data_IF_081745847540
#
_entry.id   IF_081745847540
#
_cell.length_a   1.000
_cell.length_b   1.000
_cell.length_c   1.000
_cell.angle_alpha   90.00
_cell.angle_beta   90.00
_cell.angle_gamma   90.00
#
_symmetry.space_group_name_H-M   'P 1'
#
loop_
_entity.id
_entity.type
_entity.pdbx_description
1 polymer ?
#
# COMPACT_ATOMS: atom_id res chain seq x y z
N UNK A 1 4.02 6.89 -5.91
CA UNK A 1 3.98 5.37 -6.27
C UNK A 1 2.71 4.78 -5.80
N UNK A 2 3.01 4.19 -4.65
CA UNK A 2 1.74 3.63 -3.92
C UNK A 2 -0.19 4.30 -4.18
N UNK A 3 0.00 5.41 -4.41
CA UNK A 3 -1.88 6.17 -4.15
C UNK A 3 -1.45 6.39 -5.86
N UNK A 4 -1.23 5.91 -6.85
CA UNK A 4 -0.75 5.96 -8.08
C UNK A 4 -1.05 7.76 -8.14
N UNK A 5 -0.13 9.00 -7.23
CA UNK A 5 0.33 9.66 -7.34
C UNK A 5 1.63 10.36 -7.47
N UNK A 6 2.11 11.49 -8.49
CA UNK A 6 3.33 12.01 -8.63
C UNK A 6 3.74 13.18 -7.43
N UNK A 7 4.65 13.22 -7.22
CA UNK A 7 5.13 14.53 -6.54
C UNK A 7 6.41 14.92 -6.71
N UNK A 8 5.89 16.40 -7.05
CA UNK A 8 6.64 17.23 -7.29
C UNK A 8 7.48 18.65 -6.47
N UNK A 9 8.35 19.13 -6.32
CA UNK A 9 9.20 20.39 -5.42
C UNK A 9 9.08 21.66 -7.05
N UNK A 10 8.03 22.61 -6.81
CA UNK A 10 8.61 23.85 -7.80
C UNK A 10 8.55 24.97 -7.07
N UNK A 11 9.96 25.63 -6.98
CA UNK A 11 10.05 27.24 -6.33
C UNK A 11 9.54 26.78 -4.53
N UNK A 12 10.05 25.72 -3.90
CA UNK A 12 9.81 25.23 -2.33
C UNK A 12 8.22 24.98 -2.29
N UNK A 13 7.45 24.57 -3.16
CA UNK A 13 5.81 23.92 -3.26
C UNK A 13 5.99 23.04 -3.54
N UNK A 14 5.37 22.11 -2.83
CA UNK A 14 5.06 20.30 -3.13
C UNK A 14 3.30 20.71 -3.88
N UNK A 15 3.58 19.95 -4.80
CA UNK A 15 2.92 19.55 -5.76
C UNK A 15 1.98 18.14 -5.67
N UNK A 16 0.99 17.63 -5.68
CA UNK A 16 1.11 16.19 -6.13
C UNK A 16 -0.45 16.18 -7.07
N UNK A 17 0.32 15.11 -7.98
CA UNK A 17 -0.82 14.95 -8.70
C UNK A 17 -1.25 13.79 -9.20
N UNK A 18 -2.40 13.24 -9.59
CA UNK A 18 -3.05 12.04 -9.57
C UNK A 18 -2.61 11.15 -10.90
N UNK A 19 -1.78 10.15 -11.19
CA UNK A 19 -1.50 9.99 -12.43
C UNK A 19 -2.48 9.35 -13.25
N UNK A 20 -3.89 8.61 -12.54
CA UNK A 20 -4.85 7.85 -13.38
C UNK A 20 -5.75 9.14 -13.99
N UNK A 21 -5.54 10.62 -13.93
CA UNK A 21 -6.42 11.69 -14.10
C UNK A 21 -5.96 12.14 -15.17
N UNK A 22 -6.36 12.12 -16.33
CA UNK A 22 -5.55 13.18 -17.81
C UNK A 22 -5.39 14.13 -17.26
N UNK A 23 -3.95 14.99 -17.05
CA UNK A 23 -3.60 16.23 -16.76
C UNK A 23 -4.00 17.34 -18.05
N UNK A 24 -3.92 18.34 -16.65
CA UNK A 24 -3.99 19.73 -17.66
C UNK A 24 -3.24 20.21 -18.29
N UNK A 25 -3.37 20.34 -19.66
CA UNK A 25 -1.75 20.75 -20.17
C UNK A 25 -1.62 22.41 -19.84
N UNK A 26 -0.23 22.63 -19.54
CA UNK A 26 -0.02 24.08 -19.15
C UNK A 26 0.52 24.87 -20.53
N UNK A 27 0.86 24.08 -21.41
CA UNK A 27 1.18 25.13 -22.56
C UNK A 27 0.52 24.00 -23.98
N UNK A 28 0.50 23.99 -25.04
CA UNK A 28 1.06 24.23 -26.47
C UNK A 28 2.22 23.90 -27.32
N UNK A 29 2.74 22.79 -27.27
CA UNK A 29 3.96 22.62 -28.24
C UNK A 29 3.56 22.74 -29.85
N UNK A 30 3.80 23.87 -30.28
CA UNK A 30 3.76 23.92 -31.76
C UNK A 30 5.11 23.60 -33.02
N UNK A 31 4.79 23.56 -34.26
CA UNK A 31 6.07 23.55 -35.43
C UNK A 31 7.02 24.34 -35.12
N UNK A 32 6.64 26.03 -34.63
CA UNK A 32 7.25 27.28 -34.79
C UNK A 32 8.33 27.33 -33.15
N UNK A 33 7.42 26.97 -32.42
CA UNK A 33 8.45 26.08 -30.82
C UNK A 33 9.79 25.31 -30.87
N UNK A 34 9.59 24.66 -32.01
CA UNK A 34 10.36 23.61 -31.86
C UNK A 34 11.65 23.81 -32.97
N UNK A 35 13.03 23.44 -32.82
CA UNK A 35 14.34 23.67 -33.67
C UNK A 35 14.34 22.89 -34.24
N UNK A 36 14.45 23.03 -35.62
CA UNK A 36 14.53 22.33 -37.12
C UNK A 36 15.48 21.27 -36.96
N UNK A 37 15.26 19.89 -37.11
CA UNK A 37 15.80 18.37 -36.78
C UNK A 37 15.89 18.15 -35.81
N UNK A 38 15.40 19.15 -34.41
CA UNK A 38 15.65 18.66 -33.26
C UNK A 38 14.92 17.31 -32.72
N UNK A 39 14.15 17.27 -33.71
CA UNK A 39 12.43 16.16 -33.29
C UNK A 39 13.31 14.55 -33.28
N UNK A 40 13.41 14.06 -32.50
CA UNK A 40 13.28 12.64 -32.29
C UNK A 40 12.46 11.54 -31.62
N UNK A 41 11.79 10.75 -32.12
CA UNK A 41 10.71 9.69 -31.27
C UNK A 41 11.41 8.77 -31.30
N UNK A 42 11.63 8.12 -29.59
CA UNK A 42 12.22 7.09 -29.09
C UNK A 42 10.79 5.95 -28.08
N UNK A 43 11.34 5.13 -28.18
CA UNK A 43 10.42 3.91 -27.57
C UNK A 43 10.65 3.74 -25.95
N UNK A 44 9.97 3.68 -24.81
CA UNK A 44 10.60 2.91 -23.42
C UNK A 44 11.02 1.45 -24.29
N UNK A 45 12.24 1.61 -23.68
CA UNK A 45 13.38 0.12 -23.82
C UNK A 45 12.89 -0.99 -23.03
N UNK A 46 12.68 -2.27 -23.69
CA UNK A 46 12.06 -3.37 -23.83
C UNK A 46 12.40 -4.23 -22.95
N UNK A 47 13.49 -3.64 -22.07
CA UNK A 47 14.14 -3.90 -20.91
C UNK A 47 13.69 -3.62 -20.12
N UNK A 48 13.00 -2.79 -19.84
CA UNK A 48 12.62 -1.97 -18.65
C UNK A 48 11.02 -2.23 -18.22
N UNK A 49 10.37 -2.82 -19.15
CA UNK A 49 9.23 -3.55 -18.81
C UNK A 49 8.98 -4.70 -18.10
N UNK A 50 7.58 -4.54 -17.21
CA UNK A 50 7.41 -5.17 -16.43
C UNK A 50 5.88 -5.95 -17.24
N UNK A 51 6.25 -7.39 -17.39
CA UNK A 51 5.09 -7.91 -18.00
C UNK A 51 4.54 -9.20 -16.73
N UNK A 52 5.01 -9.15 -16.06
CA UNK A 52 5.03 -9.76 -14.39
C UNK A 52 4.71 -9.00 -13.32
N UNK A 53 4.19 -8.89 -12.57
CA UNK A 53 3.97 -7.74 -11.62
C UNK A 53 3.04 -8.25 -10.58
N UNK A 54 3.81 -8.19 -9.43
CA UNK A 54 3.66 -9.21 -8.15
C UNK A 54 3.42 -8.03 -7.08
N UNK A 55 1.92 -7.62 -6.91
CA UNK A 55 1.40 -6.90 -5.12
C UNK A 55 1.54 -7.79 -3.88
N UNK A 56 2.46 -7.67 -3.30
CA UNK A 56 2.47 -7.60 -1.88
C UNK A 56 1.80 -6.76 -0.72
N UNK A 57 0.88 -7.46 -0.32
CA UNK A 57 0.25 -6.67 0.95
C UNK A 57 -0.48 -7.35 2.19
N UNK A 58 -0.43 -6.54 3.56
CA UNK A 58 -0.85 -7.42 4.75
C UNK A 58 -2.80 -7.07 4.58
N UNK A 59 -3.56 -7.77 5.10
CA UNK A 59 -4.67 -7.53 5.21
C UNK A 59 -4.77 -7.00 6.91
N UNK A 60 -3.84 -7.25 7.79
CA UNK A 60 -3.62 -6.97 9.33
C UNK A 60 -2.22 -7.10 9.43
N UNK A 61 -1.61 -6.24 10.67
CA UNK A 61 -0.70 -6.10 11.23
C UNK A 61 -0.02 -7.11 11.92
N UNK A 62 -1.41 -8.34 12.29
CA UNK A 62 -1.13 -9.64 13.23
C UNK A 62 -1.05 -10.79 12.30
N UNK A 63 -0.48 -10.59 10.87
CA UNK A 63 -0.22 -11.48 10.09
C UNK A 63 1.31 -11.50 9.29
N UNK A 64 2.04 -12.69 9.69
CA UNK A 64 3.02 -12.76 9.58
C UNK A 64 3.81 -13.07 7.96
N UNK A 65 2.93 -13.23 7.02
CA UNK A 65 3.16 -13.58 5.56
C UNK A 65 2.31 -13.08 5.11
N UNK A 66 2.85 -11.77 3.93
CA UNK A 66 2.52 -11.05 2.54
C UNK A 66 1.27 -12.06 1.74
N UNK A 67 -0.05 -11.40 1.21
CA UNK A 67 -1.44 -11.60 0.87
C UNK A 67 -0.28 -11.16 -1.20
N UNK A 68 -0.33 -12.11 -1.87
CA UNK A 68 0.09 -11.59 -3.12
C UNK A 68 -1.18 -11.49 -4.03
N UNK A 69 -0.73 -10.66 -5.19
CA UNK A 69 -1.81 -10.34 -6.19
C UNK A 69 -0.51 -10.44 -7.69
N UNK A 70 -1.09 -11.69 -8.06
CA UNK A 70 0.14 -11.49 -9.51
C UNK A 70 -0.54 -11.39 -10.94
N UNK A 71 0.02 -10.05 -11.32
CA UNK A 71 -0.82 -9.50 -12.59
C UNK A 71 0.11 -9.86 -13.67
N UNK A 72 -0.18 -10.02 -15.07
CA UNK A 72 0.44 -10.09 -16.41
C UNK A 72 -0.21 -9.63 -17.42
N UNK A 73 0.90 -8.85 -18.10
CA UNK A 73 0.11 -8.36 -19.47
C UNK A 73 1.72 -8.29 -20.22
N UNK A 74 0.83 -8.49 -21.89
CA UNK A 74 1.78 -8.86 -23.01
C UNK A 74 3.07 -9.64 -22.31
N UNK A 75 3.34 -10.62 -22.08
CA UNK A 75 3.73 -11.68 -21.93
C UNK A 75 4.04 -12.63 -22.82
N UNK A 76 3.25 -12.28 -23.86
CA UNK A 76 3.31 -13.22 -25.33
C UNK A 76 4.68 -12.75 -26.24
N UNK A 77 4.44 -11.03 -26.17
CA UNK A 77 5.28 -10.46 -26.70
C UNK A 77 6.52 -9.70 -26.36
N UNK A 78 6.62 -9.87 -25.17
CA UNK A 78 8.01 -9.29 -24.44
C UNK A 78 8.66 -10.14 -23.44
N UNK A 79 8.00 -11.25 -23.45
CA UNK A 79 9.05 -12.60 -22.32
C UNK A 79 7.96 -11.89 -21.17
N UNK A 80 8.51 -13.18 -20.16
CA UNK A 80 8.45 -12.63 -18.52
C UNK A 80 9.48 -11.74 -18.04
N UNK A 81 8.93 -10.32 -17.68
CA UNK A 81 10.06 -9.96 -16.86
C UNK A 81 8.94 -9.14 -15.66
N UNK A 82 10.05 -9.82 -14.68
CA UNK A 82 9.49 -9.83 -13.22
C UNK A 82 9.62 -8.30 -12.24
N UNK A 83 8.27 -8.06 -11.23
CA UNK A 83 8.79 -7.14 -10.26
C UNK A 83 7.77 -7.20 -9.58
N UNK A 84 8.53 -7.13 -7.93
CA UNK A 84 7.40 -7.54 -7.12
C UNK A 84 7.35 -5.67 -6.07
N UNK A 85 6.48 -5.50 -5.25
CA UNK A 85 6.09 -4.47 -4.80
C UNK A 85 5.18 -4.30 -3.61
N UNK A 86 5.75 -4.39 -2.23
CA UNK A 86 4.93 -3.99 -1.10
C UNK A 86 4.26 -3.25 -1.14
N UNK A 87 3.00 -3.01 -0.68
CA UNK A 87 1.99 -2.22 -0.83
C UNK A 87 1.77 -2.13 1.36
N UNK A 88 2.02 -1.21 1.28
CA UNK A 88 1.77 -0.74 3.26
C UNK A 88 0.91 0.65 3.29
N UNK A 89 0.63 1.50 2.25
CA UNK A 89 -0.57 2.03 2.74
C UNK A 89 -2.01 1.64 2.78
N UNK A 90 -2.44 0.43 2.09
CA UNK A 90 -3.56 -0.39 2.13
C UNK A 90 -3.78 -1.36 2.56
N UNK A 91 -4.79 -1.75 2.74
CA UNK A 91 -5.07 -3.30 3.79
C UNK A 91 -6.21 -3.96 2.71
N UNK A 92 -6.90 -3.12 2.20
CA UNK A 92 -7.99 -3.32 1.30
C UNK A 92 -7.86 -3.73 -0.13
N UNK A 93 -8.04 -5.36 -0.57
CA UNK A 93 -7.24 -5.99 -1.47
C UNK A 93 -7.90 -5.26 -3.00
N UNK A 94 -9.46 -4.69 -3.33
CA UNK A 94 -9.84 -4.38 -4.01
C UNK A 94 -8.47 -3.39 -4.17
N UNK A 95 -8.64 -2.23 -3.76
CA UNK A 95 -7.70 -1.18 -3.75
C UNK A 95 -5.70 -1.46 -4.69
N UNK A 96 -5.46 -2.57 -3.44
CA UNK A 96 -4.40 -2.93 -4.33
C UNK A 96 -4.68 -3.08 -6.05
N UNK A 97 -5.39 -4.55 -5.85
CA UNK A 97 -5.74 -5.02 -7.49
C UNK A 97 -6.00 -3.76 -8.33
N UNK A 98 -6.75 -2.77 -7.86
CA UNK A 98 -6.39 -1.71 -8.82
C UNK A 98 -5.26 -0.91 -9.35
N UNK A 99 -4.39 -0.57 -7.81
CA UNK A 99 -3.45 0.20 -7.90
C UNK A 99 -2.19 -0.45 -8.94
N UNK A 100 -2.50 -2.04 -8.76
CA UNK A 100 -1.69 -2.99 -9.24
C UNK A 100 -2.12 -2.79 -10.95
N UNK A 101 -2.96 -3.06 -11.10
CA UNK A 101 -3.36 -3.09 -12.88
C UNK A 101 -3.10 -1.70 -13.51
N UNK A 102 -3.50 -0.41 -13.02
CA UNK A 102 -2.66 0.13 -13.10
C UNK A 102 -1.30 0.20 -13.88
N UNK A 103 -0.32 0.25 -12.43
CA UNK A 103 1.28 -0.13 -12.77
C UNK A 103 1.42 -1.15 -13.93
N UNK A 104 0.60 -2.03 -14.01
CA UNK A 104 0.64 -2.99 -15.51
C UNK A 104 0.23 -2.31 -16.22
N UNK A 105 -0.34 -1.86 -16.47
CA UNK A 105 -1.10 -1.15 -17.90
C UNK A 105 0.42 -0.30 -18.07
N UNK A 106 0.55 0.60 -17.12
CA UNK A 106 1.92 1.82 -17.20
C UNK A 106 3.40 0.60 -17.61
N UNK A 107 3.51 -0.36 -17.37
CA UNK A 107 4.77 -0.57 -17.05
C UNK A 107 5.16 -2.08 -17.89
N UNK A 108 3.86 -2.76 -18.93
CA UNK A 108 4.02 -4.04 -19.99
C UNK A 108 4.30 -3.31 -20.93
N UNK A 109 3.84 -2.13 -21.24
CA UNK A 109 3.49 -1.60 -22.51
C UNK A 109 4.56 -0.61 -22.94
N UNK A 110 5.77 -0.62 -24.10
CA UNK A 110 6.65 -0.04 -24.84
C UNK A 110 5.43 1.45 -25.14
N UNK A 111 5.99 2.84 -24.46
CA UNK A 111 5.38 4.13 -24.53
C UNK A 111 6.40 4.75 -26.36
N UNK A 112 5.19 5.56 -26.60
CA UNK A 112 6.33 6.92 -27.49
C UNK A 112 7.10 7.91 -26.42
N UNK A 113 8.06 8.00 -26.65
CA UNK A 113 8.36 9.52 -26.02
C UNK A 113 9.41 10.15 -27.18
N UNK A 114 8.57 11.82 -27.01
CA UNK A 114 8.71 12.75 -28.16
C UNK A 114 10.15 13.66 -27.58
N UNK A 115 11.12 13.77 -28.09
CA UNK A 115 12.52 14.33 -27.61
C UNK A 115 12.32 15.34 -28.64
N UNK A 116 12.77 16.66 -28.12
CA UNK A 116 12.62 17.86 -28.91
C UNK A 116 13.88 19.07 -28.59
N UNK A 117 14.24 20.03 -29.27
CA UNK A 117 14.87 20.87 -28.44
C UNK A 117 14.10 22.33 -28.87
N UNK A 118 13.57 22.99 -27.49
CA UNK A 118 12.41 23.63 -27.83
C UNK A 118 13.12 25.32 -27.44
N UNK A 119 12.62 26.47 -28.00
CA UNK A 119 13.34 27.57 -27.80
C UNK A 119 12.79 28.76 -26.56
N UNK A 120 13.80 29.25 -25.81
CA UNK A 120 13.88 29.83 -24.83
C UNK A 120 12.30 30.77 -24.21
N UNK A 121 11.13 30.80 -25.45
CA UNK A 121 9.48 30.75 -24.91
C UNK A 121 8.91 30.03 -24.29
N UNK A 122 9.26 29.05 -24.18
CA UNK A 122 9.27 27.36 -23.37
C UNK A 122 9.70 27.16 -21.85
N UNK A 123 10.42 28.28 -21.51
CA UNK A 123 11.21 27.93 -20.54
C UNK A 123 10.40 28.37 -19.81
N UNK A 124 9.61 28.03 -19.04
CA UNK A 124 8.38 27.73 -18.50
C UNK A 124 8.19 26.20 -17.72
N UNK A 125 8.42 25.90 -18.95
CA UNK A 125 8.23 24.12 -18.99
C UNK A 125 8.66 23.36 -17.95
N UNK A 126 7.97 22.49 -16.81
CA UNK A 126 8.81 21.99 -15.63
C UNK A 126 8.87 20.23 -16.12
N UNK A 127 9.55 19.44 -15.20
CA UNK A 127 9.36 18.45 -15.22
C UNK A 127 8.29 17.68 -14.31
N UNK A 128 7.30 16.64 -15.13
CA UNK A 128 6.39 16.48 -14.65
C UNK A 128 5.36 17.08 -15.36
N UNK A 129 5.36 18.81 -15.89
CA UNK A 129 4.48 19.31 -16.84
C UNK A 129 3.72 18.56 -17.78
N UNK A 130 2.23 18.77 -17.94
CA UNK A 130 1.86 18.41 -19.17
C UNK A 130 1.14 19.36 -20.27
N UNK A 131 1.86 18.56 -21.46
CA UNK A 131 1.95 19.12 -22.56
C UNK A 131 1.12 19.29 -23.68
N UNK A 132 0.12 19.87 -24.84
CA UNK A 132 -0.30 19.54 -25.97
C UNK A 132 0.23 19.44 -27.07
N UNK A 133 0.57 18.10 -27.60
CA UNK A 133 2.03 18.23 -28.68
C UNK A 133 0.46 18.48 -29.87
N UNK A 134 0.83 19.74 -30.49
CA UNK A 134 -0.45 19.99 -31.49
C UNK A 134 0.96 20.14 -32.82
N UNK A 135 1.29 19.52 -33.92
CA UNK A 135 2.09 19.61 -34.81
C UNK A 135 1.09 19.20 -35.88
N UNK A 136 1.87 19.96 -37.02
CA UNK A 136 1.10 19.48 -38.82
C UNK A 136 2.04 18.42 -39.24
N UNK A 137 2.63 18.10 -38.59
CA UNK A 137 3.11 16.72 -38.42
C UNK A 137 3.10 15.55 -37.66
N UNK A 138 2.65 14.36 -37.88
CA UNK A 138 2.08 13.57 -37.18
C UNK A 138 3.59 12.82 -36.94
N UNK A 139 3.82 13.05 -35.81
CA UNK A 139 5.41 13.00 -35.68
C UNK A 139 5.00 11.75 -34.49
N UNK A 140 3.90 11.34 -33.78
CA UNK A 140 3.67 10.91 -32.28
C UNK A 140 2.16 10.06 -32.59
N UNK A 141 1.83 11.09 -33.07
CA UNK A 141 0.03 10.59 -32.94
C UNK A 141 -0.58 11.29 -33.98
N UNK A 142 -1.78 11.22 -34.87
CA UNK A 142 -2.38 11.46 -35.89
C UNK A 142 -3.28 12.26 -35.46
N UNK A 143 -3.40 12.95 -34.49
CA UNK A 143 -3.85 14.03 -33.93
C UNK A 143 -3.52 14.74 -32.69
N UNK A 144 -3.80 15.94 -32.24
CA UNK A 144 -3.40 16.97 -30.41
C UNK A 144 -3.46 15.36 -29.44
N UNK A 145 -2.18 15.37 -28.86
CA UNK A 145 -2.13 14.46 -27.95
C UNK A 145 -1.42 15.29 -26.60
N UNK A 146 -1.93 15.07 -25.32
CA UNK A 146 -1.13 15.29 -24.09
C UNK A 146 0.03 14.26 -23.76
N UNK A 147 0.66 15.15 -23.17
CA UNK A 147 1.92 14.34 -23.18
C UNK A 147 3.02 15.03 -21.65
N UNK A 148 3.95 13.92 -20.93
CA UNK A 148 4.02 14.56 -19.30
C UNK A 148 5.93 14.63 -19.59
N UNK A 149 6.05 15.45 -19.64
CA UNK A 149 7.46 16.13 -19.78
C UNK A 149 8.62 15.10 -18.75
N UNK A 150 9.34 14.26 -18.81
CA UNK A 150 9.84 13.15 -18.45
C UNK A 150 11.33 13.82 -17.64
N UNK A 151 11.94 14.77 -18.77
CA UNK A 151 13.11 15.76 -18.55
C UNK A 151 13.04 16.79 -19.43
N UNK A 152 13.72 17.76 -18.69
CA UNK A 152 13.90 18.90 -19.20
C UNK A 152 15.01 19.80 -18.66
N UNK A 153 16.15 20.27 -19.71
CA UNK A 153 17.43 20.68 -19.60
C UNK A 153 17.69 21.77 -20.25
N UNK A 154 18.30 22.61 -19.91
CA UNK A 154 18.57 23.29 -20.72
C UNK A 154 19.83 23.81 -20.47
N UNK A 155 20.27 23.95 -21.99
CA UNK A 155 21.44 24.05 -22.64
C UNK A 155 21.86 25.49 -22.57
N UNK A 156 22.97 26.26 -22.07
CA UNK A 156 23.22 27.47 -22.00
C UNK A 156 24.03 27.98 -23.46
N UNK A 157 24.76 26.92 -23.98
CA UNK A 157 25.58 27.39 -25.10
C UNK A 157 24.87 28.02 -26.40
N UNK A 158 23.52 26.81 -26.59
CA UNK A 158 22.53 27.04 -27.66
C UNK A 158 21.52 27.71 -27.31
N UNK A 159 20.97 28.27 -26.51
CA UNK A 159 19.69 28.54 -25.36
C UNK A 159 18.85 28.24 -26.02
N UNK A 160 18.71 27.10 -25.61
CA UNK A 160 17.18 25.96 -26.12
C UNK A 160 17.18 24.99 -24.72
N UNK A 161 16.06 24.22 -24.79
CA UNK A 161 15.76 23.17 -23.98
C UNK A 161 15.65 21.88 -24.34
N UNK A 162 16.12 21.05 -24.15
CA UNK A 162 16.09 20.01 -24.58
C UNK A 162 14.98 19.03 -23.71
N UNK A 163 13.84 18.72 -24.79
CA UNK A 163 12.58 18.06 -23.72
C UNK A 163 12.32 16.17 -24.17
N UNK A 164 12.24 15.83 -23.18
CA UNK A 164 11.91 14.64 -23.40
C UNK A 164 10.33 13.89 -22.43
N UNK A 165 9.16 13.93 -23.60
CA UNK A 165 8.50 14.00 -23.34
C UNK A 165 7.21 12.49 -23.65
N UNK A 166 7.06 12.04 -22.31
CA UNK A 166 6.17 10.75 -22.32
C UNK A 166 4.78 10.81 -23.04
N UNK A 167 4.18 10.13 -24.01
CA UNK A 167 3.35 9.78 -24.56
C UNK A 167 2.80 8.56 -24.54
N UNK A 168 1.33 9.03 -23.92
CA UNK A 168 -0.22 7.90 -24.01
C UNK A 168 -0.07 7.40 -25.64
N UNK A 169 1.30 6.63 -26.09
CA UNK A 169 0.59 6.18 -27.25
C UNK A 169 1.79 4.92 -27.19
N UNK A 170 1.30 3.49 -27.65
CA UNK A 170 1.60 2.10 -27.99
C UNK A 170 2.62 2.46 -28.62
N UNK A 171 3.88 1.71 -28.96
CA UNK A 171 4.35 1.26 -29.81
C UNK A 171 3.59 0.28 -31.29
N UNK A 172 3.64 1.23 -32.40
CA UNK A 172 2.87 0.34 -33.45
C UNK A 172 1.64 1.22 -33.60
N UNK A 173 1.34 2.29 -32.63
CA UNK A 173 -0.19 3.02 -32.85
C UNK A 173 0.03 4.20 -33.15
N UNK A 174 -0.64 4.91 -33.52
CA UNK A 174 -0.86 6.70 -33.07
C UNK A 174 -2.18 6.96 -33.10
N UNK A 175 -2.85 6.20 -32.23
CA UNK A 175 -3.73 6.80 -31.63
C UNK A 175 -3.36 6.17 -29.82
N UNK A 176 -4.37 7.44 -29.20
CA UNK A 176 -3.93 7.21 -27.79
C UNK A 176 -4.41 6.05 -27.03
N UNK A 177 -3.69 5.51 -25.92
CA UNK A 177 -4.40 4.32 -25.41
C UNK A 177 -5.33 4.57 -24.30
N UNK A 178 -6.79 4.54 -24.29
CA UNK A 178 -7.42 4.44 -23.29
C UNK A 178 -7.20 4.38 -22.52
N UNK A 179 -6.89 3.40 -21.53
CA UNK A 179 -6.47 3.18 -20.22
C UNK A 179 -5.10 4.01 -19.74
N UNK A 180 -4.73 4.74 -20.40
CA UNK A 180 -3.03 5.56 -20.22
C UNK A 180 -3.46 6.71 -19.38
N UNK A 181 -4.87 6.99 -19.06
CA UNK A 181 -5.59 7.75 -17.84
C UNK A 181 -7.12 7.43 -17.50
N UNK A 182 -7.20 6.00 -16.40
CA UNK A 182 -8.20 5.23 -16.36
C UNK A 182 -9.46 6.09 -15.30
N UNK A 183 -8.84 7.20 -14.94
CA UNK A 183 -9.66 7.71 -14.04
C UNK A 183 -11.02 7.86 -14.18
N UNK A 184 -11.49 8.48 -15.54
CA UNK A 184 -12.71 9.33 -15.77
C UNK A 184 -13.41 8.41 -17.51
N UNK A 185 -12.39 7.41 -17.69
CA UNK A 185 -12.99 6.28 -18.48
C UNK A 185 -14.13 5.28 -18.30
N UNK A 186 -14.93 5.49 -19.24
CA UNK A 186 -16.25 5.00 -19.17
C UNK A 186 -16.25 3.67 -18.56
N UNK A 187 -17.57 3.03 -18.00
CA UNK A 187 -17.31 1.82 -17.14
C UNK A 187 -17.65 0.77 -18.06
N UNK A 188 -17.84 0.85 -19.12
CA UNK A 188 -18.19 -0.67 -20.09
C UNK A 188 -17.12 -0.38 -20.77
N UNK A 189 -15.79 0.28 -20.74
CA UNK A 189 -14.76 -0.40 -21.11
C UNK A 189 -13.97 -1.22 -20.57
N UNK A 190 -13.64 -2.09 -21.08
CA UNK A 190 -13.16 -3.58 -20.52
C UNK A 190 -10.88 -3.35 -20.78
N UNK A 191 -10.82 -3.70 -19.35
CA UNK A 191 -8.72 -4.03 -19.69
C UNK A 191 -8.84 -5.77 -19.18
N UNK A 192 -8.18 -6.69 -20.24
CA UNK A 192 -7.51 -6.32 -21.61
C UNK A 192 -8.17 -5.87 -22.65
N UNK A 193 -7.66 -4.93 -23.48
CA UNK A 193 -9.29 -4.99 -24.74
C UNK A 193 -9.20 -6.40 -26.04
N UNK A 194 -10.22 -6.39 -26.34
CA UNK A 194 -10.67 -7.47 -27.08
C UNK A 194 -9.61 -8.01 -28.11
N UNK A 195 -8.45 -6.93 -28.75
CA UNK A 195 -7.46 -6.84 -29.40
C UNK A 195 -6.70 -7.48 -29.18
N UNK A 196 -5.95 -6.79 -27.51
CA UNK A 196 -5.26 -7.60 -27.18
C UNK A 196 -5.53 -9.25 -26.28
N UNK A 197 -6.47 -9.43 -25.55
CA UNK A 197 -6.77 -10.91 -25.59
C UNK A 197 -6.70 -11.93 -27.01
N UNK A 198 -7.68 -11.30 -27.99
CA UNK A 198 -7.31 -11.86 -29.13
C UNK A 198 -5.87 -12.66 -29.87
N UNK A 199 -4.73 -11.15 -29.67
CA UNK A 199 -3.67 -11.56 -29.83
C UNK A 199 -2.80 -12.43 -28.24
N UNK A 200 -3.20 -12.63 -27.67
CA UNK A 200 -2.97 -13.26 -26.63
C UNK A 200 -1.97 -12.37 -25.26
N UNK A 201 -2.16 -11.60 -25.58
CA UNK A 201 -1.12 -10.67 -24.73
C UNK A 201 -1.94 -10.20 -23.10
N UNK A 202 -3.60 -10.30 -23.06
CA UNK A 202 -4.32 -9.96 -22.40
C UNK A 202 -3.83 -10.90 -20.50
N UNK A 203 -2.55 -12.01 -20.71
CA UNK A 203 -2.41 -12.73 -19.91
C UNK A 203 -2.74 -14.10 -19.84
N UNK A 204 -2.49 -14.97 -18.92
CA UNK A 204 -3.25 -16.27 -18.44
C UNK A 204 -4.60 -16.27 -17.92
N UNK A 205 -5.31 -16.67 -19.17
CA UNK A 205 -6.74 -16.74 -17.60
C UNK A 205 -7.07 -17.27 -16.93
N UNK A 206 -5.89 -17.55 -16.06
CA UNK A 206 -5.29 -18.24 -14.54
C UNK A 206 -5.24 -19.51 -14.23
N UNK A 207 -5.34 -20.24 -12.99
CA UNK A 207 -5.92 -21.12 -12.73
C UNK A 207 -6.75 -22.00 -12.37
N UNK A 208 -7.18 -22.83 -13.85
CA UNK A 208 -8.18 -23.46 -14.10
C UNK A 208 -8.97 -23.03 -14.78
N UNK A 209 -8.83 -21.69 -15.82
CA UNK A 209 -9.65 -21.16 -16.64
C UNK A 209 -10.07 -22.09 -17.78
N UNK A 210 -9.15 -22.97 -18.23
CA UNK A 210 -9.79 -24.11 -19.21
C UNK A 210 -10.34 -25.34 -18.67
N UNK A 211 -10.28 -25.39 -17.43
CA UNK A 211 -10.89 -26.73 -16.66
C UNK A 211 -12.23 -26.84 -16.84
N UNK A 212 -12.63 -27.81 -17.30
CA UNK A 212 -13.76 -27.95 -17.49
C UNK A 212 -14.92 -28.80 -16.34
N UNK A 213 -15.48 -28.03 -15.97
CA UNK A 213 -16.10 -29.67 -14.76
C UNK A 213 -17.16 -28.31 -13.92
N UNK A 214 -18.03 -29.50 -13.77
CA UNK A 214 -19.06 -28.51 -12.61
C UNK A 214 -18.50 -28.86 -11.14
N UNK A 215 -18.13 -27.44 -10.62
CA UNK A 215 -17.87 -27.64 -9.03
C UNK A 215 -19.06 -28.14 -8.55
N UNK A 216 -19.09 -29.19 -7.26
CA UNK A 216 -20.35 -29.48 -6.34
C UNK A 216 -20.56 -28.40 -5.77
N UNK A 217 -21.57 -27.22 -5.97
CA UNK A 217 -22.91 -26.95 -5.38
C UNK A 217 -23.22 -27.30 -4.34
N UNK A 218 -22.71 -27.80 -3.26
CA UNK A 218 -23.08 -28.69 -2.13
C UNK A 218 -23.76 -28.02 -1.40
N UNK A 219 -25.35 -27.86 -0.75
CA UNK A 219 -25.99 -27.41 0.44
C UNK A 219 -25.56 -28.19 1.47
N UNK A 220 -24.97 -27.92 2.46
CA UNK A 220 -24.79 -28.77 3.58
C UNK A 220 -26.03 -28.27 4.73
N UNK A 221 -26.62 -29.62 4.87
CA UNK A 221 -27.64 -29.26 5.47
C UNK A 221 -27.39 -29.34 7.27
N UNK A 222 -27.06 -27.96 7.68
CA UNK A 222 -26.97 -28.56 9.43
C UNK A 222 -28.58 -28.32 9.68
N UNK A 223 -28.73 -29.47 10.44
CA UNK A 223 -29.74 -29.34 11.73
C UNK A 223 -30.04 -28.07 12.47
N UNK A 224 -31.05 -27.47 12.07
CA UNK A 224 -31.63 -26.19 12.69
C UNK A 224 -30.95 -24.94 11.79
N UNK A 225 -31.68 -25.04 10.95
CA UNK A 225 -32.17 -24.00 10.03
C UNK A 225 -31.45 -22.31 9.31
N UNK A 226 -30.19 -23.32 9.24
CA UNK A 226 -29.67 -21.94 8.87
C UNK A 226 -28.50 -22.84 7.58
N UNK A 227 -28.93 -22.50 6.02
CA UNK A 227 -27.76 -22.87 4.89
C UNK A 227 -26.35 -22.54 5.27
N UNK A 228 -25.35 -23.03 5.14
CA UNK A 228 -23.97 -22.30 4.82
C UNK A 228 -24.08 -22.51 3.68
N UNK A 229 -23.99 -21.35 2.82
CA UNK A 229 -23.42 -21.05 1.49
C UNK A 229 -22.26 -21.16 1.18
N UNK A 230 -21.34 -22.44 0.94
CA UNK A 230 -20.16 -22.64 0.58
C UNK A 230 -20.22 -21.85 -0.77
N UNK A 231 -19.73 -20.73 -0.67
CA UNK A 231 -19.54 -19.79 -2.40
C UNK A 231 -20.78 -18.79 -2.14
N UNK A 232 -20.75 -17.50 -1.47
CA UNK A 232 -21.19 -16.75 -1.30
C UNK A 232 -20.97 -15.66 -2.61
N UNK A 233 -22.26 -14.88 -3.29
CA UNK A 233 -21.05 -13.89 -4.36
C UNK A 233 -19.94 -13.15 -3.69
N UNK A 234 -19.06 -13.46 -3.01
CA UNK A 234 -18.10 -12.68 -2.67
C UNK A 234 -16.81 -13.52 -2.13
N UNK A 235 -16.78 -15.16 -2.37
CA UNK A 235 -15.75 -15.86 -2.06
C UNK A 235 -15.22 -16.29 -3.58
N UNK A 236 -14.03 -15.30 -3.46
CA UNK A 236 -13.38 -15.55 -4.57
C UNK A 236 -12.44 -17.21 -4.89
N UNK A 237 -13.63 -18.09 -5.27
CA UNK A 237 -13.46 -18.78 -5.91
C UNK A 237 -13.50 -18.69 -7.75
N UNK A 238 -13.29 -17.50 -8.37
CA UNK A 238 -12.82 -17.73 -9.81
C UNK A 238 -11.55 -18.17 -10.21
N UNK A 239 -11.25 -18.32 -10.91
CA UNK A 239 -9.68 -18.44 -11.02
C UNK A 239 -9.13 -16.92 -11.13
N UNK A 240 -8.04 -16.85 -10.80
CA UNK A 240 -7.60 -15.48 -10.27
C UNK A 240 -7.00 -15.28 -12.01
N UNK A 241 -7.61 -14.37 -12.50
CA UNK A 241 -7.25 -13.87 -13.73
C UNK A 241 -5.83 -12.88 -12.97
N UNK A 242 -5.05 -13.59 -14.26
CA UNK A 242 -3.83 -12.53 -14.16
C UNK A 242 -3.86 -11.20 -14.88
N UNK A 243 -5.08 -11.31 -15.56
CA UNK A 243 -5.25 -10.06 -16.81
C UNK A 243 -5.50 -8.94 -15.49
N UNK A 244 -5.54 -8.50 -14.26
CA UNK A 244 -5.99 -7.21 -13.71
C UNK A 244 -7.36 -7.06 -13.67
N UNK A 245 -7.66 -5.77 -13.57
CA UNK A 245 -9.29 -5.43 -13.24
C UNK A 245 -9.38 -4.91 -14.43
N UNK A 246 -10.78 -5.72 -15.07
CA UNK A 246 -11.61 -5.38 -15.91
C UNK A 246 -11.94 -3.85 -16.30
N UNK A 247 -11.98 -2.98 -15.03
CA UNK A 247 -13.01 -2.10 -15.37
C UNK A 247 -11.67 -1.11 -14.16
N UNK A 248 -10.48 -0.79 -15.11
CA UNK A 248 -9.67 -0.13 -13.91
C UNK A 248 -9.89 1.84 -13.60
N UNK A 249 -11.47 2.28 -14.03
CA UNK A 249 -11.71 3.36 -14.07
C UNK A 249 -12.26 3.71 -12.47
N UNK A 250 -11.92 5.10 -11.86
CA UNK A 250 -12.45 5.38 -11.24
C UNK A 250 -13.68 5.32 -10.80
N UNK A 251 -14.33 5.58 -11.82
CA UNK A 251 -15.83 6.13 -11.89
C UNK A 251 -17.06 4.73 -11.32
N UNK A 252 -17.49 4.97 -10.08
CA UNK A 252 -18.34 3.93 -9.72
C UNK A 252 -17.61 2.77 -8.83
N UNK A 253 -16.13 2.97 -8.75
CA UNK A 253 -15.72 2.31 -7.79
C UNK A 253 -15.72 2.63 -6.49
N UNK A 254 -16.42 1.50 -5.40
CA UNK A 254 -16.53 1.57 -4.11
C UNK A 254 -15.74 0.19 -3.51
N UNK A 255 -14.60 0.57 -2.85
CA UNK A 255 -13.76 -0.51 -2.12
C UNK A 255 -14.52 -1.03 -1.20
N UNK A 256 -14.57 -2.53 -1.00
CA UNK A 256 -15.49 -3.09 0.03
C UNK A 256 -15.34 -2.81 1.63
N UNK A 257 -16.23 -2.54 2.10
CA UNK A 257 -15.98 -2.37 3.57
C UNK A 257 -15.08 -3.53 4.07
N UNK A 258 -13.78 -3.18 5.10
CA UNK A 258 -13.54 -4.41 5.38
C UNK A 258 -14.19 -4.86 6.20
N UNK A 259 -14.84 -6.56 6.07
CA UNK A 259 -15.40 -7.06 7.51
C UNK A 259 -14.77 -7.08 8.54
N UNK A 260 -14.30 -6.28 9.57
CA UNK A 260 -13.54 -6.36 10.64
C UNK A 260 -14.45 -7.29 11.54
N UNK A 261 -14.93 -8.71 11.73
CA UNK A 261 -15.58 -9.70 11.77
C UNK A 261 -15.27 -9.22 13.27
N UNK A 262 -16.00 -8.39 14.68
CA UNK A 262 -16.27 -8.10 15.69
C UNK A 262 -16.53 -8.91 16.64
N UNK A 263 -16.60 -10.60 15.61
CA UNK A 263 -16.10 -11.99 16.45
C UNK A 263 -14.68 -12.43 17.57
N UNK A 264 -13.66 -10.94 16.87
CA UNK A 264 -12.70 -11.38 18.51
C UNK A 264 -13.02 -10.42 19.05
N UNK A 265 -13.67 -10.82 20.18
CA UNK A 265 -14.30 -10.10 21.20
C UNK A 265 -13.94 -8.77 21.55
N UNK A 266 -14.99 -8.07 21.80
CA UNK A 266 -14.60 -6.44 22.87
C UNK A 266 -13.90 -5.32 22.38
N UNK A 267 -13.60 -5.65 20.94
CA UNK A 267 -13.52 -3.82 20.19
C UNK A 267 -14.69 -2.87 20.11
N UNK A 268 -15.25 -3.17 20.02
CA UNK A 268 -17.20 -2.32 20.11
C UNK A 268 -17.24 -1.42 20.95
N UNK A 269 -16.55 -1.83 22.18
CA UNK A 269 -16.61 -0.96 23.50
C UNK A 269 -15.61 0.11 24.07
N UNK A 270 -14.18 -0.39 22.79
CA UNK A 270 -13.06 0.79 23.30
C UNK A 270 -13.55 2.13 22.26
N UNK A 271 -13.83 3.61 23.47
CA UNK A 271 -14.17 4.68 23.06
C UNK A 271 -13.10 5.26 21.59
N UNK A 272 -13.49 5.66 20.79
CA UNK A 272 -12.34 5.93 19.58
C UNK A 272 -11.42 6.55 20.49
N UNK A 273 -9.99 6.22 19.97
CA UNK A 273 -8.87 6.78 20.67
C UNK A 273 -9.11 7.92 19.66
N UNK A 274 -9.40 9.10 21.25
CA UNK A 274 -9.14 10.42 20.59
C UNK A 274 -7.57 10.80 20.22
N UNK A 275 -7.63 11.01 19.12
CA UNK A 275 -6.04 11.80 18.54
C UNK A 275 -5.72 12.80 19.12
N UNK A 276 -5.64 12.83 20.74
CA UNK A 276 -5.11 14.50 21.17
C UNK A 276 -4.14 14.35 20.91
N UNK A 277 -3.62 15.06 19.64
CA UNK A 277 -2.73 15.93 19.39
C UNK A 277 -2.35 17.17 20.65
N UNK A 278 -1.85 16.91 21.74
CA UNK A 278 -1.70 18.08 22.53
C UNK A 278 -0.37 18.93 21.85
N UNK A 279 -0.32 19.13 20.77
CA UNK A 279 0.18 20.13 19.68
C UNK A 279 0.23 21.40 20.60
N UNK A 280 0.82 21.74 21.56
CA UNK A 280 1.01 23.03 22.35
C UNK A 280 2.64 23.72 21.85
N UNK A 281 2.31 24.63 20.38
CA UNK A 281 3.46 25.27 20.00
C UNK A 281 3.81 26.04 20.72
N UNK A 282 4.81 25.71 21.20
CA UNK A 282 5.67 26.59 22.14
C UNK A 282 6.16 27.39 21.10
N UNK A 283 5.77 28.92 22.00
CA UNK A 283 5.87 30.11 21.25
C UNK A 283 6.95 30.59 22.16
N UNK A 284 8.43 31.04 21.65
CA UNK A 284 9.51 31.34 22.20
C UNK A 284 9.75 31.68 24.00
N UNK A 285 10.81 30.80 24.30
CA UNK A 285 11.64 31.04 25.59
C UNK A 285 10.59 30.90 26.66
N UNK A 286 9.95 29.67 27.30
CA UNK A 286 10.53 29.50 28.84
C UNK A 286 10.67 27.54 28.75
N UNK A 287 11.86 27.01 29.68
CA UNK A 287 11.92 26.34 29.22
C UNK A 287 11.17 25.61 30.12
N UNK A 288 10.19 24.18 29.90
CA UNK A 288 9.00 23.44 30.64
C UNK A 288 10.09 23.34 31.56
N UNK A 289 10.05 23.46 32.97
CA UNK A 289 9.98 22.72 34.22
C UNK A 289 9.27 21.63 34.02
N UNK A 290 10.52 20.20 33.83
CA UNK A 290 9.36 19.17 34.13
C UNK A 290 8.63 18.77 35.30
N UNK A 291 7.38 18.33 35.51
CA UNK A 291 6.86 18.17 36.45
C UNK A 291 8.26 17.08 37.32
N UNK A 292 8.39 17.18 38.30
CA UNK A 292 9.27 16.32 39.40
C UNK A 292 9.09 15.05 39.37
N UNK A 293 9.50 14.07 38.12
CA UNK A 293 8.87 12.66 38.62
C UNK A 293 9.32 12.21 39.84
N UNK A 294 8.07 11.59 40.82
CA UNK A 294 8.45 11.16 41.81
C UNK A 294 9.83 9.84 41.75
N UNK A 295 11.20 10.44 42.20
CA UNK A 295 12.58 9.41 42.02
C UNK A 295 12.53 8.33 42.80
N UNK A 296 10.86 8.16 43.17
CA UNK A 296 10.53 6.47 43.62
C UNK A 296 9.09 6.36 43.67
N UNK A 297 8.50 4.88 43.10
CA UNK A 297 7.61 4.28 43.51
C UNK A 297 7.41 4.02 44.73
N UNK A 298 6.24 4.52 45.65
CA UNK A 298 5.94 3.61 46.64
C UNK A 298 5.13 2.52 46.91
N UNK A 299 5.46 1.52 47.12
CA UNK A 299 4.40 0.20 47.00
C UNK A 299 4.13 -0.24 48.79
N UNK A 300 2.64 0.18 49.23
CA UNK A 300 2.21 -0.81 50.37
C UNK A 300 2.44 -1.73 50.46
N UNK A 301 2.77 -2.45 51.51
CA UNK A 301 2.79 -4.11 51.38
C UNK A 301 1.74 -4.87 51.74
N UNK A 302 1.54 -3.92 53.03
CA UNK A 302 -0.20 -4.64 53.95
C UNK A 302 -1.30 -4.43 52.50
N UNK A 303 -0.98 -3.88 51.83
CA UNK A 303 -2.53 -3.04 50.72
C UNK A 303 -2.45 -4.24 49.43
N UNK A 304 -0.68 -4.59 48.88
CA UNK A 304 -0.95 -5.40 47.38
C UNK A 304 -0.93 -6.52 47.70
N UNK A 305 -2.45 -6.48 46.85
CA UNK A 305 -2.71 -7.93 46.82
C UNK A 305 -1.97 -8.88 45.36
N UNK A 306 -1.84 -10.02 45.52
CA UNK A 306 -1.16 -11.26 44.95
C UNK A 306 -1.95 -12.10 43.69
N UNK A 307 -2.33 -12.21 42.91
CA UNK A 307 -3.05 -13.16 42.32
C UNK A 307 -2.46 -14.29 41.27
N UNK A 308 -2.75 -15.46 40.89
CA UNK A 308 -2.38 -16.35 40.10
C UNK A 308 -2.68 -15.70 39.04
N UNK A 309 -2.01 -16.68 38.03
CA UNK A 309 -2.18 -16.32 36.11
C UNK A 309 -3.66 -16.95 35.75
N UNK A 310 -4.35 -17.73 36.72
CA UNK A 310 -5.74 -17.87 36.47
C UNK A 310 -6.98 -16.84 37.66
N UNK A 311 -5.95 -15.88 37.77
CA UNK A 311 -7.47 -14.76 38.80
C UNK A 311 -7.68 -14.69 40.01
N UNK A 312 -7.27 -16.21 40.82
CA UNK A 312 -7.43 -16.19 42.42
C UNK A 312 -6.44 -15.57 43.09
N UNK A 313 -7.18 -14.68 43.44
CA UNK A 313 -6.13 -14.37 45.17
C UNK A 313 -5.32 -15.58 45.96
N UNK A 314 -4.01 -15.09 46.36
CA UNK A 314 -3.22 -15.92 46.87
C UNK A 314 -2.91 -15.25 48.19
N UNK A 315 -2.84 -13.97 48.12
CA UNK A 315 -2.66 -13.20 49.45
C UNK A 315 -2.22 -11.47 49.26
N UNK A 316 -1.36 -11.05 50.51
CA UNK A 316 -0.74 -9.84 50.30
C UNK A 316 0.35 -9.64 50.06
N UNK A 317 1.22 -9.03 49.63
CA UNK A 317 2.95 -8.67 49.91
C UNK A 317 3.52 -8.74 50.96
N UNK A 318 2.69 -8.23 51.85
CA UNK A 318 3.92 -8.40 53.33
C UNK A 318 3.48 -10.27 54.11
N UNK A 319 2.91 -11.23 53.29
CA UNK A 319 3.04 -12.69 53.44
C UNK A 319 4.15 -12.70 53.05
N UNK A 320 4.97 -12.39 51.88
CA UNK A 320 6.22 -12.70 51.14
C UNK A 320 7.24 -12.40 51.38
N UNK A 321 7.31 -10.87 51.88
CA UNK A 321 8.39 -9.67 51.83
C UNK A 321 8.26 -9.34 53.20
N UNK A 322 9.30 -9.13 54.19
CA UNK A 322 9.66 -8.62 55.49
C UNK A 322 10.51 -7.46 55.49
N UNK A 323 10.53 -6.40 56.11
CA UNK A 323 11.19 -5.04 56.22
C UNK A 323 12.31 -5.11 57.12
N UNK A 324 13.25 -5.80 57.28
CA UNK A 324 14.16 -5.79 58.95
C UNK A 324 14.88 -4.14 58.69
N UNK A 325 14.04 -3.86 59.66
CA UNK A 325 14.88 -2.32 60.29
C UNK A 325 16.12 -2.80 61.53
N UNK A 326 16.04 -3.58 61.70
CA UNK A 326 16.59 -4.16 63.24
C UNK A 326 18.21 -3.73 62.93
N UNK A 327 18.69 -3.80 62.14
CA UNK A 327 20.34 -3.04 61.95
C UNK A 327 20.77 -1.69 60.81
N UNK A 328 21.95 -1.04 61.07
CA UNK A 328 21.93 -0.04 60.62
C UNK A 328 21.87 -0.38 58.61
N UNK A 329 21.74 -1.65 57.94
CA UNK A 329 21.12 -1.69 56.49
C UNK A 329 20.10 -2.63 56.68
N UNK A 330 18.94 -1.56 56.81
CA UNK A 330 17.58 -1.67 56.06
C UNK A 330 17.36 -2.72 54.53
N UNK A 331 17.19 -3.76 55.27
CA UNK A 331 17.12 -4.56 53.76
C UNK A 331 15.75 -5.45 53.66
N UNK A 332 14.87 -5.49 52.11
CA UNK A 332 14.05 -5.93 51.62
C UNK A 332 14.47 -7.82 51.76
N UNK A 333 13.87 -8.25 52.88
CA UNK A 333 14.29 -9.93 53.10
C UNK A 333 12.93 -10.38 52.86
N UNK A 334 12.82 -12.31 52.36
CA UNK A 334 11.92 -12.37 51.81
C UNK A 334 11.56 -13.56 53.54
N UNK A 335 10.65 -13.30 53.99
CA UNK A 335 9.98 -14.71 55.02
C UNK A 335 10.37 -15.63 54.91
N UNK A 336 11.09 -16.68 55.80
CA UNK A 336 11.70 -18.12 55.64
C UNK A 336 10.38 -18.85 56.23
N UNK A 337 9.26 -18.07 56.78
CA UNK A 337 7.88 -18.48 57.42
C UNK A 337 6.98 -18.61 56.67
N UNK A 338 7.32 -17.97 55.34
CA UNK A 338 6.15 -18.01 54.21
C UNK A 338 5.97 -19.10 53.81
N UNK A 339 4.36 -19.57 54.02
CA UNK A 339 4.33 -21.15 53.83
C UNK A 339 3.99 -21.37 52.28
N UNK A 340 4.53 -21.23 51.39
CA UNK A 340 4.50 -21.98 50.29
C UNK A 340 3.17 -23.26 50.17
N UNK A 341 2.40 -22.40 49.70
CA UNK A 341 0.83 -23.66 49.65
C UNK A 341 1.29 -24.24 48.58
N UNK A 342 1.78 -25.96 47.83
CA UNK A 342 1.68 -26.22 46.88
C UNK A 342 -0.03 -26.56 47.18
N UNK A 343 -0.59 -26.28 46.00
CA UNK A 343 -1.87 -26.77 45.33
C UNK A 343 -1.32 -28.39 44.74
N UNK A 344 -1.11 -29.33 46.13
CA UNK A 344 -1.71 -30.91 45.73
C UNK A 344 -0.95 -32.01 46.91
N UNK A 345 -1.69 -31.99 47.63
CA UNK A 345 -1.28 -33.79 48.30
C UNK A 345 -0.60 -33.03 50.05
N UNK A 346 -1.39 -33.28 50.67
CA UNK A 346 -1.30 -33.46 52.24
C UNK A 346 -0.12 -34.50 52.11
N UNK A 347 0.75 -34.47 53.51
CA UNK A 347 1.25 -35.14 54.14
C UNK A 347 3.32 -34.69 54.46
N UNK A 348 3.87 -34.06 54.08
CA UNK A 348 5.54 -33.71 54.60
C UNK A 348 5.43 -31.94 54.43
N UNK A 349 5.45 -31.96 55.83
CA UNK A 349 6.04 -30.25 56.21
C UNK A 349 7.21 -30.29 56.28
N UNK A 350 8.11 -29.42 55.91
CA UNK A 350 9.73 -28.93 56.17
C UNK A 350 9.23 -27.64 56.17
N UNK A 351 10.37 -27.02 57.06
CA UNK A 351 10.70 -25.41 57.31
C UNK A 351 11.69 -25.12 55.82
N UNK A 352 11.71 -24.12 54.93
CA UNK A 352 12.36 -23.72 54.08
C UNK A 352 14.02 -24.02 54.81
N UNK A 353 14.55 -23.95 55.66
CA UNK A 353 15.47 -24.18 56.72
C UNK A 353 16.26 -25.88 56.36
N UNK A 354 15.29 -26.61 55.94
CA UNK A 354 15.17 -27.99 55.58
C UNK A 354 15.91 -28.42 54.40
N UNK A 355 16.08 -26.96 53.67
CA UNK A 355 16.35 -27.46 52.11
C UNK A 355 17.50 -27.38 51.51
N UNK A 356 18.43 -26.40 52.95
CA UNK A 356 19.98 -26.34 52.95
C UNK A 356 20.67 -26.45 54.02
N UNK A 357 21.10 -27.56 54.22
CA UNK A 357 22.16 -28.16 55.01
C UNK A 357 22.84 -29.52 54.50
#
# INVERSE_FOLDING_TARGET
FQARCSLRISNGVFFLSYLPEEPTAVDTLRDDDIENQSVTVTLTDTEDLVTKYTAEWRLSYAQENLDKIILRHNVNKYGIQEETYEYYIYNQPDIIFKIATFWLIRKSNSWKKFNCNVFLNKLNLETFDAVTLNFATNYVSNGDVKAIIEKATFDSANQTIELECWVPIKAGSMVEYPFAWPADEEVDEEFPTQEEYDAGNAGGNGIGADAVGNLPIGQIPLEGNAPIYVGGLNVVFGPQTDTGDPHPTDRGFEAQSLRIDSTIGDIVSTPKPVLALNMFYLSDAKALELPDRPNSTSLILEETKIYTTEGQEVGYLDNFLKFNSDSDDSMLGLRMDAKVVALANAGEFGRLDDVWS
#
